data_IF_961408623233
#
_entry.id   IF_961408623233
#
_cell.length_a   1.000
_cell.length_b   1.000
_cell.length_c   1.000
_cell.angle_alpha   90.00
_cell.angle_beta   90.00
_cell.angle_gamma   90.00
#
_symmetry.space_group_name_H-M   'P 1'
#
loop_
_entity.id
_entity.type
_entity.pdbx_description
1 polymer ?
#
# COMPACT_ATOMS: atom_id res chain seq x y z
N UNK A 1 -2.44 -24.10 5.67
CA UNK A 1 -2.94 -22.67 5.70
C UNK A 1 -4.15 -22.61 4.53
N UNK A 2 -5.59 -22.33 4.83
CA UNK A 2 -6.49 -22.30 3.80
C UNK A 2 -6.36 -20.70 3.27
N UNK A 3 -6.22 -20.65 1.85
CA UNK A 3 -5.80 -19.62 1.44
C UNK A 3 -7.14 -18.51 1.49
N UNK A 4 -8.34 -18.90 1.90
CA UNK A 4 -9.66 -18.43 2.12
C UNK A 4 -9.66 -17.66 3.27
N UNK A 5 -8.85 -17.80 4.37
CA UNK A 5 -9.06 -17.30 6.11
C UNK A 5 -8.24 -16.01 5.62
N UNK A 6 -7.01 -16.40 5.01
CA UNK A 6 -5.62 -15.60 5.13
C UNK A 6 -5.65 -14.60 4.60
N UNK A 7 -5.31 -12.95 5.12
CA UNK A 7 -4.89 -11.42 4.84
C UNK A 7 -3.32 -11.16 5.36
N UNK A 8 -3.00 -10.71 4.06
CA UNK A 8 -1.54 -9.73 4.24
C UNK A 8 -1.95 -8.61 4.67
N UNK A 9 -1.16 -8.54 5.80
CA UNK A 9 -1.66 -6.87 6.59
C UNK A 9 -0.87 -6.13 6.05
N UNK A 10 -1.17 -4.97 5.43
CA UNK A 10 -0.26 -3.79 4.63
C UNK A 10 -0.16 -2.67 6.05
N UNK A 11 0.83 -1.75 5.95
CA UNK A 11 0.59 -0.47 6.61
C UNK A 11 1.13 0.57 5.52
N UNK A 12 0.51 1.38 5.68
CA UNK A 12 0.28 3.06 4.82
C UNK A 12 0.12 4.07 5.78
N UNK A 13 0.81 5.27 5.20
CA UNK A 13 0.62 6.37 5.55
C UNK A 13 -0.25 7.41 4.69
N UNK A 14 -0.47 6.49 3.84
CA UNK A 14 -0.97 7.25 2.62
C UNK A 14 -1.96 6.40 1.83
N UNK A 15 -3.21 6.26 2.49
CA UNK A 15 -4.36 5.50 2.40
C UNK A 15 -4.88 5.61 0.87
N UNK A 16 -5.02 7.10 0.22
CA UNK A 16 -5.69 6.98 -1.39
C UNK A 16 -4.80 6.87 -2.50
N UNK A 17 -3.45 6.02 -2.12
CA UNK A 17 -2.71 5.55 -2.91
C UNK A 17 -3.45 3.92 -3.16
N UNK A 18 -4.20 3.18 -2.55
CA UNK A 18 -4.78 2.01 -2.38
C UNK A 18 -5.26 1.45 -3.48
N UNK A 19 -6.23 2.41 -3.76
CA UNK A 19 -7.29 2.00 -5.44
C UNK A 19 -6.17 1.87 -6.53
N UNK A 20 -5.08 2.33 -6.21
CA UNK A 20 -3.33 1.92 -7.35
C UNK A 20 -2.97 0.81 -7.14
N UNK A 21 -3.37 0.27 -6.26
CA UNK A 21 -2.49 -1.53 -5.82
C UNK A 21 -2.61 -2.05 -7.22
N UNK A 22 -1.19 -2.44 -7.68
CA UNK A 22 -1.51 -3.48 -8.00
C UNK A 22 -0.27 -4.78 -7.39
N UNK A 23 0.63 -4.81 -6.41
CA UNK A 23 0.95 -5.89 -5.43
C UNK A 23 0.74 -5.50 -4.32
N UNK A 24 1.38 -6.22 -3.87
CA UNK A 24 2.19 -6.58 -1.94
C UNK A 24 3.93 -6.93 -2.54
N UNK A 25 4.73 -6.06 -2.09
CA UNK A 25 6.17 -6.44 -2.17
C UNK A 25 6.39 -6.29 -1.26
N UNK A 26 7.51 -7.97 -0.62
CA UNK A 26 7.95 -8.55 0.76
C UNK A 26 9.62 -8.67 0.74
N UNK A 27 9.96 -8.58 1.60
CA UNK A 27 12.03 -9.13 1.05
C UNK A 27 11.74 -10.63 1.35
N UNK A 28 12.82 -10.61 0.22
CA UNK A 28 13.18 -12.23 -0.40
C UNK A 28 13.69 -13.12 1.00
N UNK A 29 14.66 -12.39 1.74
CA UNK A 29 15.33 -13.77 2.95
C UNK A 29 14.51 -12.91 4.19
N UNK A 30 13.86 -11.90 4.33
CA UNK A 30 12.67 -11.79 5.63
C UNK A 30 12.10 -13.05 5.74
N UNK A 31 12.16 -13.16 7.19
CA UNK A 31 11.07 -14.48 7.77
C UNK A 31 9.36 -14.11 8.10
N UNK A 32 8.48 -14.61 7.67
CA UNK A 32 7.14 -14.13 7.51
C UNK A 32 6.38 -15.06 8.63
N UNK A 33 5.46 -14.76 9.60
CA UNK A 33 4.59 -15.71 10.14
C UNK A 33 3.09 -15.50 9.60
N UNK A 34 2.67 -16.35 10.02
CA UNK A 34 1.02 -16.49 9.82
C UNK A 34 0.38 -16.61 11.45
N UNK A 35 -0.27 -15.42 11.77
CA UNK A 35 -0.77 -15.03 12.96
C UNK A 35 -2.29 -15.96 13.37
N UNK A 36 -2.90 -16.77 13.86
CA UNK A 36 -4.15 -17.00 14.04
C UNK A 36 -4.50 -16.26 14.41
N UNK A 37 -6.10 -15.20 14.90
CA UNK A 37 -6.70 -13.90 15.05
C UNK A 37 -8.22 -14.21 14.96
N UNK A 38 -9.10 -13.75 15.78
CA UNK A 38 -10.62 -13.86 15.94
C UNK A 38 -11.08 -13.69 14.45
N UNK A 39 -10.55 -12.86 13.51
CA UNK A 39 -11.18 -12.62 12.50
C UNK A 39 -10.57 -13.38 11.03
N UNK A 40 -9.58 -14.59 11.89
CA UNK A 40 -8.99 -15.17 10.96
C UNK A 40 -7.65 -15.39 10.85
N UNK A 41 -6.18 -15.82 9.50
CA UNK A 41 -4.76 -15.43 9.84
C UNK A 41 -4.98 -14.46 8.66
N UNK A 42 -3.70 -13.48 9.65
CA UNK A 42 -2.63 -12.58 9.54
C UNK A 42 -1.31 -12.81 8.74
N UNK A 43 -0.62 -12.20 7.77
CA UNK A 43 0.40 -12.55 7.05
C UNK A 43 1.34 -11.31 7.67
N UNK A 44 2.77 -11.40 8.14
CA UNK A 44 3.43 -10.26 8.38
C UNK A 44 4.73 -10.35 8.61
N UNK A 45 5.72 -9.93 8.85
CA UNK A 45 7.19 -10.14 9.26
C UNK A 45 7.10 -10.53 10.46
N UNK A 46 7.85 -11.56 10.77
CA UNK A 46 7.82 -12.57 12.47
C UNK A 46 8.65 -11.22 13.09
N UNK A 47 9.74 -10.55 12.85
CA UNK A 47 10.30 -9.71 13.56
C UNK A 47 9.51 -8.24 13.75
N UNK A 48 8.39 -7.82 13.29
CA UNK A 48 7.31 -7.07 13.57
C UNK A 48 5.79 -7.92 14.30
N UNK A 49 6.01 -8.92 14.83
CA UNK A 49 5.47 -9.61 15.72
C UNK A 49 4.77 -8.85 16.66
N UNK A 50 5.58 -8.70 17.93
CA UNK A 50 5.48 -7.86 19.14
C UNK A 50 4.76 -6.11 19.31
N UNK A 51 5.58 -5.67 17.93
CA UNK A 51 5.04 -4.10 17.63
C UNK A 51 3.99 -3.88 16.67
N UNK A 52 3.21 -5.08 16.03
CA UNK A 52 1.93 -4.85 15.05
C UNK A 52 1.04 -5.45 16.22
N UNK A 53 1.33 -6.38 16.83
CA UNK A 53 0.49 -7.32 18.03
C UNK A 53 -0.63 -5.76 19.15
N UNK A 54 0.73 -4.86 19.60
CA UNK A 54 0.61 -3.84 20.42
C UNK A 54 -0.26 -2.91 19.76
N UNK A 55 0.03 -2.89 18.34
CA UNK A 55 -0.12 -1.61 17.71
C UNK A 55 -1.67 -1.92 16.96
N UNK A 56 -2.22 -3.20 16.74
CA UNK A 56 -3.49 -3.58 16.29
C UNK A 56 -4.37 -4.27 17.90
N UNK A 57 -3.57 -4.14 18.92
CA UNK A 57 -4.15 -4.21 20.10
C UNK A 57 -5.20 -5.74 19.85
N UNK A 58 -3.82 -7.18 19.02
CA UNK A 58 -4.33 -8.40 19.08
C UNK A 58 -4.40 -9.30 20.57
N UNK A 59 -5.75 -9.80 21.02
CA UNK A 59 -5.06 -10.34 22.18
C UNK A 59 -4.73 -12.15 21.69
N UNK A 60 -3.59 -12.46 22.37
CA UNK A 60 -2.71 -13.68 22.28
C UNK A 60 -2.39 -14.38 20.70
N UNK A 61 -2.39 -13.36 19.95
CA UNK A 61 -1.93 -14.20 18.79
C UNK A 61 -1.13 -15.62 18.40
N UNK A 62 -1.94 -16.32 18.05
CA UNK A 62 -1.35 -17.80 17.89
C UNK A 62 -0.55 -17.90 16.24
N UNK A 63 0.92 -18.25 16.44
CA UNK A 63 1.69 -18.10 15.48
C UNK A 63 1.39 -19.39 14.96
N UNK A 64 0.92 -19.73 13.62
CA UNK A 64 0.89 -21.21 13.33
C UNK A 64 1.44 -21.34 11.78
N UNK A 65 2.06 -20.82 11.40
CA UNK A 65 3.21 -21.06 10.15
C UNK A 65 4.67 -20.18 10.36
N UNK A 66 5.29 -20.40 9.80
CA UNK A 66 6.44 -19.87 9.30
C UNK A 66 6.77 -19.83 7.93
N UNK A 67 7.30 -18.95 7.39
CA UNK A 67 8.17 -19.14 5.49
C UNK A 67 8.64 -17.65 5.55
N UNK A 68 9.60 -17.90 4.14
CA UNK A 68 10.35 -16.78 3.92
C UNK A 68 9.46 -16.03 2.98
N UNK A 69 9.94 -14.49 2.66
CA UNK A 69 9.32 -13.74 1.38
C UNK A 69 9.28 -14.76 0.15
N UNK A 70 10.38 -15.23 -0.29
CA UNK A 70 10.73 -16.48 -1.50
C UNK A 70 10.03 -17.20 -1.30
N UNK A 71 9.07 -17.66 -0.32
CA UNK A 71 8.27 -18.72 -1.07
C UNK A 71 6.34 -18.05 -0.98
N UNK A 72 6.77 -16.78 -0.52
CA UNK A 72 5.58 -15.90 -0.66
C UNK A 72 5.58 -15.49 -2.00
N UNK A 73 6.46 -15.54 -2.70
CA UNK A 73 6.68 -14.90 -3.91
C UNK A 73 6.08 -15.54 -5.09
N UNK A 74 5.12 -15.12 -6.15
CA UNK A 74 4.41 -15.20 -6.92
C UNK A 74 2.95 -15.86 -6.01
N UNK A 75 2.71 -15.89 -5.08
CA UNK A 75 1.77 -15.92 -4.57
C UNK A 75 0.25 -14.95 -4.98
N UNK A 76 -0.87 -15.05 -4.72
CA UNK A 76 -1.44 -14.29 -5.22
C UNK A 76 -2.80 -13.69 -3.58
N UNK A 77 -2.79 -12.43 -3.46
CA UNK A 77 -3.64 -12.19 -2.73
C UNK A 77 -4.45 -11.36 -3.58
N UNK A 78 -6.04 -10.96 -2.43
CA UNK A 78 -7.03 -10.16 -3.41
C UNK A 78 -6.85 -8.39 -3.01
N UNK A 79 -7.28 -7.71 -3.83
CA UNK A 79 -7.35 -6.27 -3.05
C UNK A 79 -8.64 -5.98 -2.22
N UNK A 80 -8.47 -5.27 -1.13
CA UNK A 80 -9.85 -5.60 -0.20
C UNK A 80 -10.93 -5.17 -0.87
N UNK A 81 -10.76 -4.30 -1.93
CA UNK A 81 -12.60 -3.40 -2.14
C UNK A 81 -12.89 -3.07 -3.82
N UNK A 82 -11.53 -3.26 -4.16
CA UNK A 82 -11.64 -3.30 -6.02
C UNK A 82 -11.68 -5.21 -6.29
N UNK A 83 -12.13 -5.30 -7.38
CA UNK A 83 -11.98 -6.90 -7.85
C UNK A 83 -10.84 -7.24 -8.81
N UNK A 84 -9.58 -7.19 -8.32
CA UNK A 84 -8.14 -7.25 -8.62
C UNK A 84 -7.84 -8.06 -7.99
N UNK A 85 -6.57 -9.22 -8.68
CA UNK A 85 -5.60 -9.72 -8.40
C UNK A 85 -4.49 -8.85 -7.50
N UNK A 86 -4.05 -8.85 -6.37
CA UNK A 86 -2.38 -8.50 -6.04
C UNK A 86 -1.12 -9.44 -5.61
N UNK A 87 -0.22 -9.57 -7.17
CA UNK A 87 0.23 -10.56 -6.53
C UNK A 87 1.46 -10.40 -5.69
N UNK A 88 2.35 -11.18 -5.14
CA UNK A 88 3.03 -11.14 -3.81
C UNK A 88 4.33 -11.19 -4.76
N UNK A 89 5.48 -9.95 -4.42
CA UNK A 89 6.60 -9.54 -5.50
C UNK A 89 7.83 -9.73 -4.40
N UNK A 90 8.61 -10.13 -4.52
CA UNK A 90 9.85 -9.74 -3.53
C UNK A 90 10.92 -8.45 -4.04
N UNK A 91 11.31 -7.49 -3.15
CA UNK A 91 11.67 -6.35 -3.21
C UNK A 91 12.81 -5.90 -2.35
N UNK A 92 13.36 -5.63 -2.71
CA UNK A 92 14.88 -5.30 -1.69
C UNK A 92 14.85 -4.26 -0.57
N UNK A 93 13.80 -2.81 -1.47
CA UNK A 93 13.63 -1.99 -0.35
C UNK A 93 12.85 -2.38 0.97
N UNK A 94 12.06 -3.36 0.49
CA UNK A 94 11.31 -4.22 2.12
C UNK A 94 12.11 -4.08 3.43
N UNK A 95 11.79 -3.97 4.16
CA UNK A 95 12.79 -3.58 5.83
C UNK A 95 11.41 -3.96 6.85
N UNK A 96 11.89 -4.29 7.71
CA UNK A 96 11.82 -4.83 9.10
C UNK A 96 11.74 -3.77 10.30
N UNK A 97 12.07 -2.52 10.05
CA UNK A 97 12.13 -1.19 10.85
C UNK A 97 11.12 -0.54 11.44
N UNK A 98 9.84 -0.98 10.59
CA UNK A 98 8.54 -0.36 11.13
C UNK A 98 7.50 -1.04 10.09
N UNK A 99 6.34 -1.19 10.01
CA UNK A 99 4.94 -1.17 9.72
C UNK A 99 4.44 -3.10 9.75
N UNK A 100 4.59 -3.88 8.81
CA UNK A 100 4.24 -5.15 8.93
C UNK A 100 5.37 -5.74 8.15
N UNK A 101 6.27 -4.94 7.26
CA UNK A 101 7.07 -6.13 6.71
C UNK A 101 6.61 -6.59 4.99
N UNK A 102 5.14 -5.78 5.14
CA UNK A 102 4.36 -6.13 3.89
C UNK A 102 3.84 -5.28 3.54
N UNK A 103 4.78 -4.16 2.11
CA UNK A 103 4.12 -2.98 1.39
C UNK A 103 3.19 -3.27 0.20
N UNK A 104 2.21 -2.46 0.62
CA UNK A 104 1.07 -2.48 -0.99
C UNK A 104 2.30 -1.65 -2.04
N UNK A 105 1.96 -2.14 -3.19
CA UNK A 105 2.79 -1.50 -4.60
C UNK A 105 1.93 -1.00 -5.54
N UNK A 106 2.04 0.78 -5.20
CA UNK A 106 1.24 1.45 -6.95
C UNK A 106 2.35 1.78 -7.55
N UNK A 107 2.58 1.63 -8.54
CA UNK A 107 3.29 1.87 -9.31
C UNK A 107 3.57 3.28 -9.96
N UNK A 108 2.37 3.82 -9.94
CA UNK A 108 2.31 5.27 -10.60
C UNK A 108 2.25 6.36 -9.41
N UNK A 109 2.99 5.69 -8.00
CA UNK A 109 2.40 6.97 -6.76
C UNK A 109 3.78 6.83 -5.96
N UNK A 110 4.44 5.94 -6.23
CA UNK A 110 6.08 5.85 -5.76
C UNK A 110 7.35 5.30 -6.74
N UNK A 111 8.34 5.79 -6.55
CA UNK A 111 9.19 5.39 -7.20
C UNK A 111 10.37 4.06 -6.94
N UNK A 112 9.86 3.19 -5.26
CA UNK A 112 10.45 1.69 -5.19
C UNK A 112 9.19 1.36 -5.90
N UNK A 113 7.88 1.42 -5.73
CA UNK A 113 6.87 0.90 -6.62
C UNK A 113 6.51 0.83 -8.01
N UNK A 114 7.49 1.93 -8.30
CA UNK A 114 7.45 2.40 -9.88
C UNK A 114 8.38 1.28 -10.60
N UNK A 115 9.71 1.13 -9.82
CA UNK A 115 11.40 0.14 -10.27
C UNK A 115 10.64 -1.27 -10.26
N UNK A 116 9.69 -1.88 -8.99
CA UNK A 116 9.49 -2.76 -8.70
C UNK A 116 8.51 -3.57 -9.71
N UNK A 117 7.55 -2.47 -10.06
CA UNK A 117 6.35 -2.47 -10.78
C UNK A 117 7.13 -2.83 -12.57
N UNK A 118 7.92 -2.16 -12.67
CA UNK A 118 8.72 -2.35 -14.07
C UNK A 118 9.29 -3.36 -14.11
N UNK A 119 9.80 -4.04 -13.15
CA UNK A 119 10.99 -4.84 -12.70
C UNK A 119 9.74 -6.41 -13.34
N UNK A 120 8.63 -6.39 -12.63
CA UNK A 120 8.10 -7.30 -12.58
C UNK A 120 6.26 -7.34 -13.85
N UNK A 121 6.70 -5.88 -14.69
CA UNK A 121 6.03 -6.33 -15.79
C UNK A 121 4.22 -5.68 -15.46
N UNK A 122 4.30 -4.90 -14.33
CA UNK A 122 3.17 -4.42 -13.72
C UNK A 122 3.34 -2.91 -14.48
N UNK A 123 1.58 -2.80 -14.92
CA UNK A 123 1.54 -1.22 -15.61
C UNK A 123 1.46 -0.34 -14.56
N UNK A 124 2.07 1.00 -15.06
CA UNK A 124 2.35 2.11 -14.27
C UNK A 124 0.76 2.82 -14.27
N UNK A 125 0.01 2.37 -13.15
CA UNK A 125 -1.38 2.45 -13.57
C UNK A 125 -1.79 3.71 -12.20
N UNK A 126 -2.19 5.03 -12.59
CA UNK A 126 -2.23 6.02 -11.78
C UNK A 126 -3.25 6.92 -12.03
N UNK A 127 -4.26 6.39 -11.32
CA UNK A 127 -5.55 7.01 -11.43
C UNK A 127 -6.45 8.67 -10.70
N UNK A 128 -5.28 9.55 -11.03
CA UNK A 128 -5.09 10.67 -10.60
C UNK A 128 -5.12 11.74 -11.53
N UNK A 129 -5.87 13.11 -11.64
CA UNK A 129 -6.26 13.67 -13.12
C UNK A 129 -5.07 14.76 -12.69
N UNK A 130 -4.78 15.87 -13.26
CA UNK A 130 -3.89 17.32 -13.51
C UNK A 130 -4.35 17.69 -11.85
N UNK A 131 -5.36 18.05 -10.98
CA UNK A 131 -5.96 18.48 -10.40
C UNK A 131 -5.63 17.62 -9.41
N UNK A 132 -5.53 15.99 -9.09
CA UNK A 132 -4.94 15.48 -7.77
C UNK A 132 -6.48 14.76 -7.62
N UNK A 133 -7.34 14.87 -8.67
CA UNK A 133 -8.64 13.98 -8.00
C UNK A 133 -8.48 12.92 -8.83
N UNK A 134 -9.52 11.08 -7.65
CA UNK A 134 -9.27 10.42 -8.99
C UNK A 134 -10.36 10.67 -9.96
N UNK A 135 -10.21 9.76 -10.87
CA UNK A 135 -10.72 9.95 -12.48
C UNK A 135 -11.68 8.98 -12.24
N UNK A 136 -12.56 9.13 -13.45
CA UNK A 136 -13.49 7.66 -13.64
C UNK A 136 -13.08 6.60 -14.52
N UNK A 137 -12.12 5.98 -14.69
CA UNK A 137 -11.84 4.51 -15.65
C UNK A 137 -12.63 3.17 -15.62
N UNK A 138 -13.37 3.33 -14.79
CA UNK A 138 -14.16 2.00 -14.59
C UNK A 138 -14.10 1.54 -13.54
N UNK A 139 -12.53 1.51 -13.19
CA UNK A 139 -12.00 0.76 -11.98
C UNK A 139 -11.89 1.19 -10.49
N UNK A 140 -12.07 2.65 -10.31
CA UNK A 140 -12.11 3.07 -9.34
C UNK A 140 -13.55 3.67 -8.61
N UNK A 141 -13.40 2.82 -7.05
CA UNK A 141 -14.77 3.09 -6.60
C UNK A 141 -15.82 4.52 -7.18
N UNK A 142 -16.92 3.98 -7.73
CA UNK A 142 -17.91 5.24 -7.69
C UNK A 142 -18.23 6.32 -6.49
N UNK A 143 -17.95 6.26 -5.25
CA UNK A 143 -17.58 6.90 -4.19
C UNK A 143 -16.35 7.61 -4.09
N UNK A 144 -15.05 6.74 -4.70
CA UNK A 144 -14.62 7.88 -4.71
C UNK A 144 -14.13 8.90 -5.70
N UNK A 145 -14.46 8.44 -6.85
CA UNK A 145 -14.48 9.47 -8.11
C UNK A 145 -14.83 10.99 -8.13
N UNK A 146 -13.32 11.82 -8.55
CA UNK A 146 -13.65 13.52 -8.22
C UNK A 146 -13.10 13.70 -6.38
N UNK A 147 -12.98 12.56 -5.93
CA UNK A 147 -12.25 13.07 -4.48
C UNK A 147 -10.83 13.67 -4.73
N UNK A 148 -10.16 14.80 -4.05
CA UNK A 148 -9.12 14.95 -4.08
C UNK A 148 -8.36 14.01 -3.12
N UNK A 149 -6.98 13.90 -3.56
CA UNK A 149 -5.64 13.29 -3.16
C UNK A 149 -5.37 14.19 -2.15
N UNK A 150 -4.88 15.49 -2.69
CA UNK A 150 -4.02 16.72 -2.14
C UNK A 150 -4.95 17.25 -0.56
N UNK A 151 -4.15 17.13 0.06
CA UNK A 151 -4.14 17.27 1.50
C UNK A 151 -3.72 19.11 1.43
N UNK A 152 -4.62 19.95 2.46
CA UNK A 152 -4.48 20.99 2.70
C UNK A 152 -3.84 21.57 4.39
N UNK A 153 -2.92 22.67 4.06
CA UNK A 153 -2.36 22.91 5.33
C UNK A 153 -2.48 23.14 6.73
N UNK A 154 -4.24 22.72 6.83
CA UNK A 154 -5.12 22.00 8.51
C UNK A 154 -4.16 21.22 8.52
N UNK A 155 -3.60 20.40 8.18
CA UNK A 155 -3.36 18.80 8.69
C UNK A 155 -4.40 17.50 8.80
N UNK A 156 -5.34 18.55 8.06
CA UNK A 156 -6.67 16.93 7.92
C UNK A 156 -6.39 16.38 6.77
N UNK A 157 -6.71 15.09 6.96
CA UNK A 157 -6.28 13.66 5.74
C UNK A 157 -7.16 14.31 4.25
N UNK A 158 -7.00 14.42 3.47
CA UNK A 158 -7.74 14.84 2.29
C UNK A 158 -8.98 14.12 2.12
N UNK A 159 -9.82 14.31 1.24
CA UNK A 159 -10.95 13.57 0.50
C UNK A 159 -11.17 11.86 0.66
N UNK A 160 -10.16 12.21 0.03
CA UNK A 160 -10.02 10.61 -0.95
C UNK A 160 -9.16 9.78 0.76
N UNK A 161 -8.25 10.38 1.42
CA UNK A 161 -8.13 9.26 2.44
C UNK A 161 -9.15 9.43 3.26
N UNK A 162 -9.90 10.04 3.50
CA UNK A 162 -10.97 9.68 4.19
C UNK A 162 -12.35 8.77 3.33
N UNK A 163 -12.39 8.50 2.04
CA UNK A 163 -13.02 7.50 1.62
C UNK A 163 -12.41 6.40 1.45
N UNK A 164 -11.29 6.42 1.13
CA UNK A 164 -10.71 4.77 1.21
C UNK A 164 -10.90 4.10 2.49
N UNK A 165 -10.56 5.31 3.52
CA UNK A 165 -10.75 4.84 5.03
C UNK A 165 -11.93 4.10 5.46
N UNK A 166 -13.22 5.17 5.10
CA UNK A 166 -14.75 4.58 5.29
C UNK A 166 -14.94 3.57 4.52
N UNK A 167 -14.32 2.99 3.25
CA UNK A 167 -14.42 1.90 2.09
C UNK A 167 -13.84 0.46 3.01
N UNK A 168 -11.98 0.65 3.86
CA UNK A 168 -11.93 -0.24 3.79
C UNK A 168 -12.48 -0.82 5.67
N UNK A 169 -12.97 0.03 6.33
CA UNK A 169 -13.73 -0.09 7.37
C UNK A 169 -15.00 -0.56 7.74
N UNK A 170 -15.89 -0.07 6.30
CA UNK A 170 -17.44 -0.88 6.04
C UNK A 170 -16.77 -2.79 5.84
N UNK A 171 -16.01 -2.73 4.78
CA UNK A 171 -15.40 -3.98 4.56
C UNK A 171 -14.58 -4.80 5.86
N UNK A 172 -14.72 -4.53 7.18
CA UNK A 172 -13.90 -5.03 7.67
C UNK A 172 -12.58 -5.28 7.81
N UNK A 173 -11.88 -4.75 6.50
CA UNK A 173 -10.05 -4.59 5.91
C UNK A 173 -9.14 -3.80 6.57
N UNK A 174 -10.25 -3.17 7.37
CA UNK A 174 -9.10 -2.00 8.49
C UNK A 174 -8.97 -2.60 9.78
N UNK A 175 -7.94 -3.32 9.70
CA UNK A 175 -7.25 -3.80 11.29
C UNK A 175 -6.92 -2.51 12.03
N UNK A 176 -6.37 -1.61 11.82
CA UNK A 176 -6.03 -0.84 12.70
C UNK A 176 -5.91 0.71 12.19
N UNK A 177 -5.87 1.63 13.34
CA UNK A 177 -5.73 3.40 12.95
C UNK A 177 -5.04 3.95 13.99
N UNK A 178 -3.68 4.44 13.82
CA UNK A 178 -2.50 4.90 14.49
C UNK A 178 -2.78 6.33 14.13
N UNK A 179 -2.16 7.59 14.54
CA UNK A 179 -2.31 8.58 14.34
C UNK A 179 -0.48 8.89 14.32
N UNK A 180 0.13 9.06 13.54
CA UNK A 180 1.57 9.56 13.35
C UNK A 180 2.24 10.79 13.11
N UNK A 181 3.27 11.06 13.51
CA UNK A 181 4.22 12.80 13.01
C UNK A 181 5.06 11.71 12.13
N UNK A 182 5.52 12.36 10.96
CA UNK A 182 6.53 11.89 10.23
C UNK A 182 6.80 13.20 9.08
N UNK A 183 7.67 12.84 8.65
CA UNK A 183 8.25 13.79 7.63
C UNK A 183 7.39 13.95 5.81
N UNK A 184 7.02 14.60 5.81
CA UNK A 184 6.61 14.46 4.72
C UNK A 184 6.87 15.71 3.62
N UNK A 185 7.30 14.96 2.25
CA UNK A 185 7.52 16.39 1.35
C UNK A 185 6.88 17.50 1.03
N UNK A 186 7.29 18.42 0.87
CA UNK A 186 6.78 19.88 0.54
C UNK A 186 7.09 20.61 -0.43
N UNK A 187 6.42 21.10 -1.78
CA UNK A 187 7.13 22.73 -2.65
C UNK A 187 8.16 23.15 -1.90
N UNK A 188 9.09 23.43 -2.32
CA UNK A 188 9.81 24.54 -1.41
C UNK A 188 9.71 26.06 -2.02
N UNK A 189 8.73 26.09 -3.08
CA UNK A 189 8.00 27.30 -3.42
C UNK A 189 6.70 27.60 -2.87
N UNK A 190 5.72 26.74 -2.63
CA UNK A 190 4.29 26.87 -2.66
C UNK A 190 4.37 26.41 -1.01
N UNK A 191 5.26 25.61 -0.25
CA UNK A 191 5.37 24.97 0.79
C UNK A 191 3.93 23.84 0.85
N UNK A 192 3.30 23.74 -0.47
CA UNK A 192 2.22 22.81 0.11
C UNK A 192 2.51 21.32 -0.08
N UNK A 193 1.58 20.34 0.42
CA UNK A 193 2.26 19.04 0.22
C UNK A 193 2.54 18.62 -1.08
N UNK A 194 3.31 17.91 -1.48
CA UNK A 194 3.62 17.10 -2.76
C UNK A 194 3.18 15.63 -2.89
N UNK A 195 2.74 15.15 -4.71
CA UNK A 195 2.36 13.76 -4.29
C UNK A 195 3.07 13.02 -5.30
N UNK A 196 3.34 11.95 -5.49
CA UNK A 196 4.28 11.08 -6.54
C UNK A 196 2.82 10.79 -7.51
N UNK A 197 2.92 11.11 -8.59
CA UNK A 197 2.26 10.47 -9.63
C UNK A 197 3.10 10.57 -11.10
N UNK A 198 2.91 9.18 -11.44
CA UNK A 198 3.29 9.05 -13.14
C UNK A 198 2.16 10.13 -14.10
N UNK A 199 3.12 10.84 -14.76
CA UNK A 199 2.60 11.63 -15.98
C UNK A 199 3.26 11.17 -17.02
N UNK A 200 2.73 11.15 -18.61
CA UNK A 200 3.23 11.97 -19.55
C UNK A 200 4.60 13.08 -19.61
N UNK A 201 5.66 12.82 -19.72
CA UNK A 201 6.83 13.88 -20.04
C UNK A 201 6.99 13.85 -21.86
N UNK A 202 7.94 15.03 -22.28
CA UNK A 202 8.62 15.03 -22.81
C UNK A 202 10.09 15.27 -22.67
N UNK A 203 10.63 14.46 -22.93
CA UNK A 203 11.92 14.89 -23.11
C UNK A 203 12.65 14.61 -23.87
N UNK A 204 13.85 15.47 -24.08
CA UNK A 204 14.41 16.29 -24.84
C UNK A 204 16.29 16.05 -25.03
N UNK A 205 17.19 14.56 -25.41
CA UNK A 205 18.33 14.63 -25.37
C UNK A 205 19.15 15.72 -25.57
N UNK A 206 19.76 16.39 -24.93
CA UNK A 206 20.68 17.40 -24.83
C UNK A 206 22.35 17.09 -25.53
N UNK A 207 22.12 15.75 -25.16
CA UNK A 207 23.63 15.40 -24.81
C UNK A 207 24.16 14.50 -27.07
N UNK A 208 23.39 14.26 -27.66
CA UNK A 208 23.63 14.00 -28.85
C UNK A 208 24.53 15.24 -29.63
N UNK A 209 25.51 14.24 -29.40
CA UNK A 209 26.89 14.89 -31.07
C UNK A 209 26.43 14.33 -32.32
#
# INVERSE_FOLDING_TARGET
IEAADSSILIWTTTPWTLPANLAVAVHTNTHYCALRIDQGTLIIAEDLLESVSEACQLDNPEKIARFTGAELNGLEARHPFIDRPSPILTAEYVTTESGTGCVHTAPGHGLDDYITGINNGLEVYCPIDDRGCYIDDGQIPSDLVGLSVLEDDSGKPSPANLGVLRIIAGNGALLAKKKIEHSYPHCWRSKTPVIFRAMDQWFISLDKD
#
